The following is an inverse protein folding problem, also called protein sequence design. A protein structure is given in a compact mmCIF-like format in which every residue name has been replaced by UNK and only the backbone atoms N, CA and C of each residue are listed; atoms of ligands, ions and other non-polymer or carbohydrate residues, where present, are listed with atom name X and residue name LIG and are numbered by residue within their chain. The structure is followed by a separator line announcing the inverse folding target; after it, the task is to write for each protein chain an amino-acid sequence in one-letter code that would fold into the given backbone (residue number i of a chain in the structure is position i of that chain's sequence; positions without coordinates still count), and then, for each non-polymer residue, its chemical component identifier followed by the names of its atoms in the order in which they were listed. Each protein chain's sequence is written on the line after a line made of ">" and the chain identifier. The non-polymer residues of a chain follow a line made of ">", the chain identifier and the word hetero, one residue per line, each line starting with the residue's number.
data_IF_668381007552
#
_entry.id   IF_668381007552
#
_cell.length_a   1.000
_cell.length_b   1.000
_cell.length_c   1.000
_cell.angle_alpha   90.00
_cell.angle_beta   90.00
_cell.angle_gamma   90.00
#
_symmetry.space_group_name_H-M   'P 1'
#
loop_
_entity.id
_entity.type
_entity.pdbx_description
1 polymer ?
#
# COMPACT_ATOMS: atom_id res chain seq x y z
N UNK A 1 -16.50 -9.06 -9.11
CA UNK A 1 -16.63 -8.06 -8.63
C UNK A 1 -17.72 -7.58 -9.37
N UNK A 2 -17.33 -7.11 -10.88
CA UNK A 2 -18.21 -6.54 -11.78
C UNK A 2 -19.74 -6.85 -12.20
N UNK A 3 -20.26 -8.11 -11.86
CA UNK A 3 -21.41 -8.66 -11.60
C UNK A 3 -22.35 -8.91 -11.06
N UNK A 4 -21.77 -8.22 -9.19
CA UNK A 4 -22.40 -7.88 -8.24
C UNK A 4 -22.95 -6.30 -7.79
N UNK A 5 -21.41 -5.17 -8.71
CA UNK A 5 -21.89 -4.01 -8.54
C UNK A 5 -21.98 -3.47 -10.04
N UNK A 6 -23.28 -3.03 -10.12
CA UNK A 6 -23.08 -2.31 -11.77
C UNK A 6 -23.17 -0.78 -12.18
N UNK A 7 -22.69 -0.41 -10.82
CA UNK A 7 -22.19 0.84 -10.65
C UNK A 7 -20.53 0.78 -10.49
N UNK A 8 -20.17 -0.42 -10.27
CA UNK A 8 -18.29 -0.15 -10.34
C UNK A 8 -17.74 0.38 -11.41
N UNK A 9 -16.90 1.30 -11.30
CA UNK A 9 -15.59 1.77 -11.98
C UNK A 9 -14.41 1.70 -11.15
N UNK A 10 -13.97 1.34 -12.36
CA UNK A 10 -12.52 0.70 -11.87
C UNK A 10 -11.85 1.19 -13.04
N UNK A 11 -10.80 2.10 -12.30
CA UNK A 11 -9.77 3.09 -12.58
C UNK A 11 -8.15 2.24 -12.71
N UNK A 12 -7.27 2.21 -13.28
CA UNK A 12 -6.09 1.55 -13.31
C UNK A 12 -5.59 2.56 -13.07
N UNK A 13 -4.31 2.84 -11.85
CA UNK A 13 -3.12 2.61 -11.74
C UNK A 13 -2.23 2.74 -11.16
N UNK A 14 -1.33 3.56 -12.15
CA UNK A 14 0.76 3.22 -11.58
C UNK A 14 0.94 3.95 -11.01
N UNK A 15 1.46 4.01 -9.94
CA UNK A 15 2.50 4.49 -8.81
C UNK A 15 3.57 4.52 -8.25
N UNK A 16 4.55 4.98 -7.65
CA UNK A 16 5.62 4.39 -7.65
C UNK A 16 5.46 5.20 -5.47
N UNK A 17 6.20 4.32 -4.64
CA UNK A 17 6.53 4.52 -2.98
C UNK A 17 7.60 3.89 -3.02
N UNK A 18 8.59 4.30 -2.44
CA UNK A 18 9.57 4.90 -2.03
C UNK A 18 10.98 3.71 -3.32
N UNK A 19 10.54 4.21 -4.36
CA UNK A 19 11.14 4.22 -5.83
C UNK A 19 10.50 2.73 -5.88
N UNK A 20 9.87 2.15 -5.34
CA UNK A 20 9.02 0.52 -5.89
C UNK A 20 7.93 1.14 -6.78
N UNK A 21 7.84 0.64 -7.77
CA UNK A 21 7.01 0.88 -9.21
C UNK A 21 5.67 -0.62 -8.53
N UNK A 22 4.46 0.54 -8.15
CA UNK A 22 2.99 0.10 -7.44
C UNK A 22 2.19 0.02 -8.49
N UNK A 23 1.42 -1.04 -9.28
CA UNK A 23 0.22 -1.32 -9.90
C UNK A 23 -0.87 -1.50 -9.51
N UNK A 24 -2.37 -1.46 -9.65
CA UNK A 24 -3.46 -1.61 -9.48
C UNK A 24 -4.95 -0.75 -9.47
N UNK A 25 -5.59 -0.49 -8.69
CA UNK A 25 -7.20 -0.20 -9.31
C UNK A 25 -7.49 0.78 -8.17
N UNK A 26 -7.97 1.54 -9.01
CA UNK A 26 -9.12 2.39 -7.74
C UNK A 26 -10.45 1.76 -8.08
N UNK A 27 -10.90 1.99 -7.15
CA UNK A 27 -12.23 0.79 -7.32
C UNK A 27 -13.47 1.99 -6.46
N UNK A 28 -14.48 2.61 -7.13
CA UNK A 28 -15.85 3.42 -6.49
C UNK A 28 -17.11 2.60 -6.83
N UNK A 29 -18.09 2.21 -5.93
CA UNK A 29 -19.05 1.55 -6.01
C UNK A 29 -20.09 2.24 -5.21
N UNK A 30 -21.47 2.12 -5.51
CA UNK A 30 -22.64 2.53 -4.76
C UNK A 30 -23.39 1.47 -3.60
N UNK A 31 -23.03 1.31 -2.47
CA UNK A 31 -23.86 -0.20 -2.12
C UNK A 31 -24.20 0.46 -0.73
N UNK A 32 -25.93 0.06 -0.86
CA UNK A 32 -27.03 0.63 0.39
C UNK A 32 -27.02 2.27 1.02
N UNK A 33 -27.29 2.67 -0.41
CA UNK A 33 -27.22 4.52 -0.44
C UNK A 33 -25.63 5.31 0.14
N UNK A 34 -24.24 4.49 0.52
CA UNK A 34 -23.34 4.71 0.50
C UNK A 34 -22.69 4.96 -0.46
N UNK A 35 -21.58 5.82 -1.09
CA UNK A 35 -20.52 5.63 -1.92
C UNK A 35 -19.49 5.15 -1.48
N UNK A 36 -18.85 4.31 -1.73
CA UNK A 36 -17.90 3.39 -1.24
C UNK A 36 -16.79 3.35 -2.14
N UNK A 37 -15.22 3.73 -1.35
CA UNK A 37 -14.09 3.80 -2.77
C UNK A 37 -12.96 3.32 -1.80
N UNK A 38 -12.34 2.41 -2.56
CA UNK A 38 -11.94 0.84 -2.41
C UNK A 38 -10.45 1.32 -3.52
N UNK A 39 -9.53 0.68 -2.81
CA UNK A 39 -7.88 0.83 -3.56
C UNK A 39 -7.47 -0.53 -3.53
N UNK A 40 -6.98 -1.36 -4.48
CA UNK A 40 -5.79 -2.11 -4.30
C UNK A 40 -4.52 -1.27 -5.13
N UNK A 41 -3.33 -1.91 -4.95
CA UNK A 41 -2.18 -1.74 -4.98
C UNK A 41 -1.67 -3.05 -4.65
N UNK A 42 -0.73 -3.70 -5.77
CA UNK A 42 0.32 -4.70 -6.45
C UNK A 42 1.76 -4.16 -6.17
N UNK A 43 2.59 -4.99 -5.31
CA UNK A 43 4.11 -4.64 -5.74
C UNK A 43 4.72 -5.13 -5.55
N UNK A 44 5.80 -5.78 -5.78
CA UNK A 44 6.88 -6.49 -6.30
C UNK A 44 8.63 -6.07 -5.11
N UNK A 45 8.36 -6.74 -4.14
CA UNK A 45 9.60 -6.55 -3.48
C UNK A 45 10.95 -7.84 -3.57
N UNK A 46 11.93 -8.24 -3.90
CA UNK A 46 12.78 -8.66 -4.14
C UNK A 46 11.77 -10.25 -4.89
N UNK A 47 11.72 -11.22 -4.20
CA UNK A 47 10.98 -12.43 -4.73
C UNK A 47 9.89 -12.79 -4.30
N UNK A 48 9.26 -11.80 -4.07
CA UNK A 48 7.07 -11.68 -3.08
C UNK A 48 6.70 -10.22 -3.77
N UNK A 49 5.21 -11.04 -3.74
CA UNK A 49 4.43 -10.00 -4.56
C UNK A 49 3.47 -9.90 -3.50
N UNK A 50 3.06 -8.25 -2.95
CA UNK A 50 2.32 -8.10 -1.90
C UNK A 50 1.33 -7.50 -2.77
N UNK A 51 -0.19 -7.37 -2.16
CA UNK A 51 -1.29 -6.45 -2.34
C UNK A 51 -1.61 -6.51 -1.49
N UNK A 52 -1.79 -4.79 -1.40
CA UNK A 52 -2.27 -3.73 -0.21
C UNK A 52 -3.86 -3.89 -0.88
N UNK A 53 -4.84 -3.70 0.04
CA UNK A 53 -6.15 -2.91 -0.11
C UNK A 53 -7.22 -1.94 0.87
N UNK A 54 -7.22 -1.60 0.46
CA UNK A 54 -8.03 -0.65 1.85
C UNK A 54 -9.59 0.21 1.06
N UNK A 55 -10.02 -0.01 1.68
CA UNK A 55 -11.64 0.63 1.90
C UNK A 55 -12.33 1.62 2.48
N UNK A 56 -12.93 2.50 2.40
CA UNK A 56 -13.30 2.99 3.30
C UNK A 56 -14.83 4.21 2.06
N UNK A 57 -15.60 5.23 3.19
CA UNK A 57 -16.29 6.47 2.31
C UNK A 57 -15.33 7.35 1.93
N UNK A 58 -15.89 7.99 0.66
CA UNK A 58 -15.33 8.85 -0.25
C UNK A 58 -15.07 9.84 0.26
N UNK A 59 -15.39 10.77 0.98
CA UNK A 59 -15.28 11.50 2.15
C UNK A 59 -14.09 11.64 2.97
N UNK A 60 -13.84 9.85 3.81
CA UNK A 60 -12.75 9.86 4.20
C UNK A 60 -11.36 9.34 3.62
N UNK A 61 -11.92 8.70 2.42
CA UNK A 61 -10.94 7.94 1.51
C UNK A 61 -9.59 9.11 0.90
N UNK A 62 -10.04 10.11 0.67
CA UNK A 62 -9.02 11.18 -0.09
C UNK A 62 -7.98 11.52 1.21
N UNK A 63 -8.68 11.98 2.70
CA UNK A 63 -8.15 12.17 3.82
C UNK A 63 -7.17 10.93 4.58
N UNK A 64 -7.62 9.86 4.02
CA UNK A 64 -6.89 8.60 4.48
C UNK A 64 -6.05 8.13 3.74
N UNK A 65 -5.69 8.62 2.28
CA UNK A 65 -4.82 8.25 1.47
C UNK A 65 -3.20 8.53 1.55
N UNK A 66 -3.07 9.41 2.17
CA UNK A 66 -1.46 9.62 2.50
C UNK A 66 -1.46 8.75 4.38
N UNK A 67 -2.55 8.31 4.99
CA UNK A 67 -2.21 7.29 5.89
C UNK A 67 -2.08 5.98 5.42
N UNK A 68 -2.53 5.40 4.13
CA UNK A 68 -2.84 4.11 3.84
C UNK A 68 -1.34 4.30 2.86
N UNK A 69 -0.67 5.37 2.45
CA UNK A 69 0.62 5.34 1.54
C UNK A 69 1.63 4.91 3.02
N UNK A 70 1.86 5.96 4.09
CA UNK A 70 2.29 6.10 4.66
C UNK A 70 2.48 4.50 5.68
N UNK A 71 1.49 3.87 5.94
CA UNK A 71 1.36 2.53 6.57
C UNK A 71 2.15 1.38 5.25
N UNK A 72 2.17 1.39 4.11
CA UNK A 72 2.42 0.71 2.92
C UNK A 72 3.97 1.10 2.68
N UNK A 73 4.38 1.89 3.00
CA UNK A 73 6.09 2.55 3.13
C UNK A 73 6.35 2.18 4.59
N UNK A 74 5.54 1.66 5.84
CA UNK A 74 6.25 1.24 6.77
C UNK A 74 6.38 -0.26 6.83
N UNK A 75 5.94 -1.03 5.94
CA UNK A 75 6.25 -2.05 6.11
C UNK A 75 7.13 -2.82 4.72
N UNK A 76 7.76 -1.21 4.52
CA UNK A 76 9.14 -2.19 3.89
C UNK A 76 10.21 -1.18 4.24
N UNK A 77 10.19 -0.30 4.79
CA UNK A 77 11.56 0.12 5.71
C UNK A 77 11.68 -0.45 7.19
N UNK A 78 11.01 -1.46 7.49
CA UNK A 78 11.11 -2.09 8.63
C UNK A 78 12.05 -3.34 8.88
N UNK A 79 13.39 -3.12 7.89
CA UNK A 79 14.20 -4.39 7.68
C UNK A 79 15.65 -4.03 7.38
N UNK A 80 15.97 -2.33 7.66
CA UNK A 80 17.16 -1.90 7.70
C UNK A 80 17.45 -1.35 9.04
N UNK A 81 17.12 -2.45 10.28
CA UNK A 81 18.13 -2.18 11.28
C UNK A 81 19.60 -3.22 10.92
N UNK A 82 20.52 -2.18 10.12
CA UNK A 82 21.74 -2.65 10.59
C UNK A 82 22.07 -3.22 11.64
N UNK A 83 22.61 -4.46 10.99
CA UNK A 83 23.50 -5.30 12.02
C UNK A 83 24.46 -4.53 12.76
N UNK A 84 24.59 -3.89 13.68
CA UNK A 84 25.62 -3.04 14.43
C UNK A 84 26.23 -4.33 14.65
N UNK A 85 27.16 -5.21 14.36
CA UNK A 85 28.08 -5.92 14.32
C UNK A 85 29.25 -4.99 14.74
N UNK A 86 28.97 -4.28 16.21
CA UNK A 86 30.13 -3.86 16.72
C UNK A 86 30.95 -4.93 17.11
N UNK A 87 32.11 -5.00 15.87
CA UNK A 87 33.25 -5.74 15.73
C UNK A 87 34.32 -4.93 17.02
N UNK A 88 34.02 -5.65 18.78
CA UNK A 88 34.89 -5.20 19.29
C UNK A 88 36.14 -6.15 19.50
N UNK A 89 36.96 -5.84 18.44
CA UNK A 89 38.41 -6.19 18.14
C UNK A 89 38.99 -5.51 18.98
N UNK A 90 38.63 -6.12 20.69
CA UNK A 90 39.50 -5.15 21.64
C UNK A 90 41.02 -5.43 21.25
N UNK A 91 41.96 -4.76 21.04
CA UNK A 91 43.57 -4.58 21.23
C UNK A 91 43.73 -4.66 22.46
N UNK A 92 44.46 -5.72 22.72
CA UNK A 92 45.37 -5.53 24.09
C UNK A 92 46.46 -4.62 23.90
N UNK A 93 46.38 -4.09 24.66
CA UNK A 93 48.23 -2.96 24.81
C UNK A 93 49.08 -4.06 25.92
#
# INVERSE_FOLDING_TARGET
>A
MKQEYETLEVEEVCESLLGIEMVGFNMNFYFLDFTNSAQIRVLRVQDHTYAVFCQGEDHEFDRLGNVFRAMTASLFTGGDDEDDDDDDSFVEP
#
